data_IF_089612528200
#
_entry.id   IF_089612528200
#
_cell.length_a   1.000
_cell.length_b   1.000
_cell.length_c   1.000
_cell.angle_alpha   90.00
_cell.angle_beta   90.00
_cell.angle_gamma   90.00
#
_symmetry.space_group_name_H-M   'P 1'
#
loop_
_entity.id
_entity.type
_entity.pdbx_description
1 polymer ?
#
# COMPACT_ATOMS: atom_id res chain seq x y z
N UNK A 1 -11.33 -7.73 12.40
CA UNK A 1 -10.26 -6.76 12.71
C UNK A 1 -8.94 -7.64 12.95
N UNK A 2 -8.90 -8.70 13.40
CA UNK A 2 -7.85 -9.83 13.61
C UNK A 2 -7.41 -10.63 12.33
N UNK A 3 -6.31 -10.85 12.29
CA UNK A 3 -6.01 -11.91 11.19
C UNK A 3 -6.13 -13.46 11.35
N UNK A 4 -6.76 -14.15 12.79
CA UNK A 4 -7.54 -14.79 12.90
C UNK A 4 -8.90 -14.96 12.37
N UNK A 5 -9.40 -14.24 12.53
CA UNK A 5 -10.76 -13.56 12.29
C UNK A 5 -10.98 -14.08 10.79
N UNK A 6 -9.73 -13.32 10.39
CA UNK A 6 -10.05 -13.36 8.46
C UNK A 6 -9.63 -14.99 7.99
N UNK A 7 -8.52 -15.48 8.51
CA UNK A 7 -8.09 -17.00 8.54
C UNK A 7 -9.81 -17.59 8.33
N UNK A 8 -10.40 -17.25 9.60
CA UNK A 8 -11.55 -18.51 9.56
C UNK A 8 -12.59 -17.61 8.46
N UNK A 9 -12.82 -16.47 8.25
CA UNK A 9 -13.48 -16.13 6.90
C UNK A 9 -13.38 -16.77 6.29
N UNK A 10 -12.16 -16.64 5.44
CA UNK A 10 -11.49 -17.18 4.25
C UNK A 10 -11.53 -18.66 4.48
N UNK A 11 -11.07 -19.43 5.31
CA UNK A 11 -11.61 -20.90 5.56
C UNK A 11 -12.99 -21.20 5.38
N UNK A 12 -14.23 -20.52 5.95
CA UNK A 12 -16.01 -20.78 5.40
C UNK A 12 -15.94 -20.42 3.99
N UNK A 13 -15.40 -19.11 3.38
CA UNK A 13 -15.54 -18.97 2.03
C UNK A 13 -15.08 -20.02 0.81
N UNK A 14 -14.00 -20.95 1.35
CA UNK A 14 -13.66 -21.91 0.65
C UNK A 14 -14.81 -23.30 0.90
N UNK A 15 -14.95 -22.97 1.86
CA UNK A 15 -16.06 -24.15 1.79
C UNK A 15 -17.75 -24.19 1.37
N UNK A 16 -17.68 -22.33 1.13
CA UNK A 16 -19.13 -22.07 0.32
C UNK A 16 -18.85 -22.64 -0.81
N UNK A 17 -17.76 -22.73 -1.56
CA UNK A 17 -17.65 -22.48 -2.72
C UNK A 17 -18.11 -21.18 -3.85
N UNK A 18 -18.50 -20.29 -3.04
CA UNK A 18 -19.02 -19.19 -3.49
C UNK A 18 -17.51 -18.16 -4.07
N UNK A 19 -18.18 -17.24 -5.25
CA UNK A 19 -17.29 -16.33 -4.88
C UNK A 19 -17.09 -15.29 -4.05
N UNK A 20 -16.03 -15.03 -3.35
CA UNK A 20 -16.02 -13.82 -2.30
C UNK A 20 -14.35 -13.14 -3.12
N UNK A 21 -14.98 -11.63 -3.18
CA UNK A 21 -14.37 -10.50 -3.62
C UNK A 21 -14.06 -9.76 -2.35
N UNK A 22 -13.04 -8.79 -2.26
CA UNK A 22 -12.30 -7.63 -1.88
C UNK A 22 -13.08 -6.43 -2.51
N UNK A 23 -13.49 -5.19 -2.23
CA UNK A 23 -13.57 -4.09 -2.52
C UNK A 23 -12.27 -3.06 -2.63
N UNK A 24 -10.93 -3.89 -3.19
CA UNK A 24 -10.30 -2.92 -3.47
C UNK A 24 -10.15 -1.80 -4.63
N UNK A 25 -11.17 -0.77 -4.38
CA UNK A 25 -11.54 -0.41 -6.04
C UNK A 25 -9.57 0.33 -6.41
N UNK A 26 -8.64 1.00 -5.60
CA UNK A 26 -7.82 1.42 -6.12
C UNK A 26 -6.95 0.80 -7.41
N UNK A 27 -7.01 -0.36 -6.59
CA UNK A 27 -6.32 -1.52 -8.06
C UNK A 27 -6.75 -1.58 -9.51
N UNK A 28 -8.17 -0.78 -9.56
CA UNK A 28 -8.63 -0.37 -11.18
C UNK A 28 -8.15 1.10 -11.36
N UNK A 29 -7.29 1.83 -10.32
CA UNK A 29 -6.56 2.62 -11.37
C UNK A 29 -5.46 2.31 -12.30
N UNK A 30 -5.52 3.39 -13.48
CA UNK A 30 -4.66 3.03 -14.56
C UNK A 30 -3.18 2.86 -14.45
N UNK A 31 -3.13 3.68 -13.58
CA UNK A 31 -1.46 4.04 -12.86
C UNK A 31 -0.59 3.43 -11.89
N UNK A 32 -1.70 2.85 -11.08
CA UNK A 32 -1.00 1.48 -9.89
C UNK A 32 -1.20 0.71 -11.06
N UNK A 33 -2.24 -0.21 -12.04
CA UNK A 33 -2.32 -1.39 -12.67
C UNK A 33 -0.67 -0.95 -13.49
N UNK A 34 -0.72 0.19 -13.66
CA UNK A 34 0.48 0.06 -14.86
C UNK A 34 2.05 0.23 -13.69
N UNK A 35 2.27 0.87 -12.39
CA UNK A 35 3.62 0.56 -11.23
C UNK A 35 3.24 -0.97 -11.61
N UNK A 36 2.54 -1.83 -11.43
CA UNK A 36 2.54 -3.22 -11.12
C UNK A 36 2.91 -3.87 -12.48
N UNK A 37 2.14 -3.64 -13.27
CA UNK A 37 2.99 -4.15 -14.76
C UNK A 37 4.45 -4.26 -15.05
N UNK A 38 4.55 -2.62 -14.83
CA UNK A 38 6.50 -2.54 -14.74
C UNK A 38 7.20 -3.33 -13.82
N UNK A 39 6.66 -3.58 -12.49
CA UNK A 39 7.38 -3.75 -12.17
C UNK A 39 7.59 -5.91 -12.02
N UNK A 40 6.44 -6.32 -12.28
CA UNK A 40 6.04 -7.44 -12.64
C UNK A 40 7.05 -8.35 -13.71
N UNK A 41 6.88 -7.31 -14.79
CA UNK A 41 7.57 -7.61 -15.68
C UNK A 41 9.43 -7.54 -16.26
N UNK A 42 10.03 -7.06 -14.52
CA UNK A 42 11.17 -6.89 -14.24
C UNK A 42 11.87 -6.24 -15.40
N UNK A 43 11.40 -5.16 -15.84
CA UNK A 43 12.56 -4.28 -16.98
C UNK A 43 13.15 -3.34 -16.10
N UNK A 44 12.74 -3.01 -15.21
CA UNK A 44 13.19 -1.92 -14.52
C UNK A 44 14.24 -2.29 -13.35
N UNK A 45 14.16 -4.21 -13.50
CA UNK A 45 15.23 -4.60 -12.45
C UNK A 45 14.76 -5.04 -10.94
N UNK A 46 15.69 -4.89 -10.13
CA UNK A 46 14.90 -5.57 -8.67
C UNK A 46 14.37 -4.02 -7.87
N UNK A 47 13.61 -4.24 -7.06
CA UNK A 47 13.48 -3.11 -6.06
C UNK A 47 14.21 -2.96 -4.72
N UNK A 48 14.58 -1.71 -4.71
CA UNK A 48 15.87 -1.56 -3.80
C UNK A 48 14.89 -0.76 -3.01
N UNK A 49 13.85 0.33 -2.67
CA UNK A 49 13.91 1.24 -1.83
C UNK A 49 11.54 0.84 -2.29
N UNK A 50 10.76 1.00 -1.34
CA UNK A 50 9.17 1.96 -1.43
C UNK A 50 9.15 2.68 -0.50
N UNK A 51 8.53 3.98 -0.98
CA UNK A 51 8.25 4.65 -0.16
C UNK A 51 6.42 5.11 -0.45
N UNK A 52 5.53 5.17 1.00
CA UNK A 52 4.11 5.38 0.68
C UNK A 52 4.23 6.53 1.86
N UNK A 53 3.59 7.56 1.62
CA UNK A 53 3.59 8.95 2.65
C UNK A 53 1.76 9.23 1.54
N UNK A 54 1.02 8.94 3.01
CA UNK A 54 -0.64 9.26 2.73
C UNK A 54 -1.14 9.82 3.67
N UNK A 55 -1.26 11.31 3.77
CA UNK A 55 -1.54 12.28 5.01
C UNK A 55 -2.32 13.30 4.85
N UNK A 56 -3.16 13.34 3.29
CA UNK A 56 -4.19 13.84 2.75
C UNK A 56 -5.40 13.90 3.21
N UNK A 57 -5.66 13.20 4.00
CA UNK A 57 -6.42 12.74 5.16
C UNK A 57 -7.61 13.47 6.43
N UNK A 58 -6.76 14.71 6.15
CA UNK A 58 -6.96 15.23 7.39
C UNK A 58 -8.65 15.26 7.77
N UNK A 59 -8.66 15.06 8.93
CA UNK A 59 -10.33 14.62 9.93
C UNK A 59 -10.21 15.67 10.74
N UNK A 60 -11.48 16.33 11.09
CA UNK A 60 -11.49 16.77 11.75
C UNK A 60 -12.34 16.53 13.07
N UNK A 61 -11.88 16.66 14.45
CA UNK A 61 -12.94 16.43 15.83
C UNK A 61 -14.02 15.43 15.64
N UNK A 62 -15.17 16.74 15.07
CA UNK A 62 -15.99 16.38 14.45
C UNK A 62 -16.57 15.03 13.73
N UNK A 63 -15.34 14.84 13.23
CA UNK A 63 -15.84 13.45 12.06
C UNK A 63 -15.84 12.34 13.27
N UNK A 64 -14.83 12.24 13.87
CA UNK A 64 -15.26 10.96 14.90
C UNK A 64 -16.23 10.92 16.27
N UNK A 65 -16.52 12.08 16.30
CA UNK A 65 -17.95 12.96 17.36
C UNK A 65 -19.24 12.01 16.73
N UNK A 66 -19.05 12.24 15.70
CA UNK A 66 -20.35 11.88 14.39
C UNK A 66 -20.61 10.35 14.95
N UNK A 67 -20.47 9.56 15.46
CA UNK A 67 -20.70 7.96 15.90
C UNK A 67 -20.38 7.83 16.96
N UNK A 68 -20.29 6.76 17.90
CA UNK A 68 -20.24 6.33 18.93
C UNK A 68 -18.89 4.90 19.11
N UNK A 69 -19.33 4.75 17.99
CA UNK A 69 -18.79 3.23 17.52
C UNK A 69 -17.07 3.85 16.83
N UNK A 70 -17.24 5.07 16.34
CA UNK A 70 -15.94 5.22 15.37
C UNK A 70 -14.69 5.99 15.81
N UNK A 71 -13.14 5.44 15.91
CA UNK A 71 -12.33 5.75 16.64
C UNK A 71 -12.12 4.76 18.06
N UNK A 72 -13.04 3.68 17.85
CA UNK A 72 -12.91 2.56 19.29
C UNK A 72 -12.01 1.62 18.90
N UNK A 73 -11.25 0.51 19.66
CA UNK A 73 -10.99 -0.77 19.75
C UNK A 73 -12.45 -1.64 20.38
N UNK A 74 -13.07 -1.30 20.60
CA UNK A 74 -14.16 -1.95 20.52
C UNK A 74 -15.01 -2.00 19.80
N UNK A 75 -15.28 -1.02 18.52
CA UNK A 75 -16.21 -1.20 17.93
C UNK A 75 -15.33 -1.53 16.39
N UNK A 76 -14.47 -0.22 16.16
CA UNK A 76 -14.04 0.29 14.76
C UNK A 76 -12.75 -1.05 14.70
N UNK A 77 -12.36 -1.03 16.27
CA UNK A 77 -10.99 -2.06 15.90
C UNK A 77 -9.53 -1.65 15.80
N UNK A 78 -9.61 -0.23 15.43
CA UNK A 78 -8.15 0.60 15.38
C UNK A 78 -8.60 1.90 14.24
N UNK A 79 -7.23 3.04 14.40
CA UNK A 79 -7.76 4.06 13.48
C UNK A 79 -7.30 4.03 12.28
N UNK A 80 -6.31 5.22 11.27
CA UNK A 80 -6.05 5.13 10.40
C UNK A 80 -5.59 4.03 9.40
N UNK A 81 -5.27 2.98 10.31
CA UNK A 81 -4.38 1.72 9.63
C UNK A 81 -5.87 0.62 9.92
N UNK A 82 -6.91 0.60 10.19
CA UNK A 82 -7.77 -0.15 9.69
C UNK A 82 -9.13 0.19 9.35
N UNK A 83 -8.99 1.83 9.32
CA UNK A 83 -10.13 2.31 8.74
C UNK A 83 -9.95 3.42 7.40
N UNK A 84 -9.20 4.39 7.55
CA UNK A 84 -8.71 4.93 5.97
C UNK A 84 -7.57 4.09 5.17
N UNK A 85 -6.64 3.77 6.00
CA UNK A 85 -5.35 3.41 5.47
C UNK A 85 -5.58 1.56 4.33
N UNK A 86 -6.48 0.76 4.71
CA UNK A 86 -6.65 -0.12 4.19
C UNK A 86 -5.94 -0.44 2.68
N UNK A 87 -6.94 0.42 1.95
CA UNK A 87 -6.57 0.28 0.60
C UNK A 87 -5.45 0.85 0.38
N UNK A 88 -4.40 1.74 1.08
CA UNK A 88 -3.09 2.03 0.92
C UNK A 88 -2.19 0.71 0.68
N UNK A 89 -2.03 0.04 1.79
CA UNK A 89 -2.00 -1.13 2.27
C UNK A 89 -1.85 -1.91 1.27
N UNK A 90 -3.24 -2.50 1.42
CA UNK A 90 -3.49 -3.46 -0.03
C UNK A 90 -2.19 -2.60 -1.01
N UNK A 91 -2.53 -1.58 -1.86
CA UNK A 91 -1.76 -1.09 -2.91
C UNK A 91 -0.56 -1.48 -2.76
N UNK A 92 0.13 -1.19 -1.86
CA UNK A 92 1.65 -1.59 -1.73
C UNK A 92 2.32 -2.82 -1.46
N UNK A 93 1.21 -3.80 -1.09
CA UNK A 93 1.61 -5.18 -0.46
C UNK A 93 1.74 -6.03 -2.24
N UNK A 94 -0.03 -4.89 -2.84
CA UNK A 94 0.00 -5.77 -4.25
C UNK A 94 1.06 -5.35 -5.50
N UNK A 95 1.73 -4.06 -5.25
CA UNK A 95 2.63 -3.37 -6.32
C UNK A 95 3.76 -4.18 -5.60
N UNK A 96 4.22 -3.72 -4.41
CA UNK A 96 6.17 -4.69 -4.00
C UNK A 96 5.77 -5.97 -3.14
N UNK A 97 4.72 -6.45 -2.79
CA UNK A 97 4.82 -7.78 -2.30
C UNK A 97 5.22 -7.79 -0.74
N UNK A 98 4.60 -8.61 -0.39
CA UNK A 98 4.55 -8.71 1.15
C UNK A 98 6.16 -8.51 1.84
N UNK A 99 6.33 -7.65 2.93
CA UNK A 99 7.59 -7.11 3.49
C UNK A 99 7.59 -8.76 4.56
N UNK A 100 9.16 -9.25 5.21
CA UNK A 100 8.91 -9.78 5.96
C UNK A 100 9.28 -9.37 7.11
N UNK A 101 9.40 -8.25 7.77
CA UNK A 101 10.15 -7.77 9.07
C UNK A 101 9.00 -6.05 8.69
N UNK A 102 8.61 -5.77 9.94
CA UNK A 102 7.85 -4.07 10.04
C UNK A 102 8.50 -3.78 11.28
N UNK A 103 9.05 -2.39 11.46
CA UNK A 103 9.16 -1.91 12.56
C UNK A 103 8.21 -0.34 12.72
N UNK A 104 7.35 0.03 13.19
CA UNK A 104 6.48 0.84 13.19
C UNK A 104 6.37 1.61 14.25
N UNK A 105 5.88 2.93 14.76
CA UNK A 105 5.77 3.68 15.57
C UNK A 105 4.09 3.87 15.45
N UNK A 106 3.09 4.10 16.08
CA UNK A 106 1.78 4.86 16.16
C UNK A 106 1.79 5.84 17.00
N UNK A 107 1.38 6.87 16.71
CA UNK A 107 0.95 7.69 18.09
C UNK A 107 -0.58 7.33 18.14
N UNK A 108 -1.52 7.43 18.94
CA UNK A 108 -2.94 7.23 19.73
C UNK A 108 -3.17 8.41 20.09
N UNK A 109 -4.20 8.73 19.71
CA UNK A 109 -5.17 9.99 19.97
C UNK A 109 -4.27 10.64 20.06
N UNK A 110 -2.66 11.21 18.82
CA UNK A 110 -2.08 12.50 18.59
C UNK A 110 -2.34 13.72 18.13
N UNK A 111 -2.93 13.86 17.52
CA UNK A 111 -4.21 14.69 16.63
C UNK A 111 -5.17 15.07 17.06
N UNK A 112 -6.17 13.67 17.77
CA UNK A 112 -7.66 13.73 17.88
C UNK A 112 -7.85 13.39 19.40
N UNK A 113 -9.08 14.03 20.07
CA UNK A 113 -9.44 12.95 20.99
C UNK A 113 -9.88 11.69 21.01
N UNK A 114 -9.09 11.10 20.56
CA UNK A 114 -9.21 9.55 20.28
C UNK A 114 -8.53 8.23 21.00
N UNK A 115 -9.37 7.06 21.18
CA UNK A 115 -8.31 6.09 21.49
C UNK A 115 -7.00 5.31 20.87
N UNK A 116 -7.79 5.36 19.24
CA UNK A 116 -7.15 4.38 18.23
C UNK A 116 -5.68 5.20 17.46
N UNK A 117 -4.95 5.03 16.90
CA UNK A 117 -3.73 5.77 16.27
C UNK A 117 -4.60 6.63 14.97
N UNK A 118 -4.00 7.25 15.10
CA UNK A 118 -4.18 8.90 13.89
C UNK A 118 -3.01 9.23 13.34
N UNK A 119 -1.86 8.93 13.53
CA UNK A 119 -0.56 8.95 13.28
C UNK A 119 0.46 7.69 12.89
N UNK A 120 0.98 7.21 11.96
CA UNK A 120 1.77 5.87 11.73
C UNK A 120 3.02 6.22 11.06
N UNK A 121 4.02 6.09 11.34
CA UNK A 121 5.60 5.65 10.79
C UNK A 121 5.88 4.44 10.93
N UNK A 122 6.07 3.91 9.68
CA UNK A 122 6.79 2.48 9.88
C UNK A 122 8.09 2.36 8.64
N UNK A 123 8.84 1.71 8.92
CA UNK A 123 9.25 1.16 8.29
C UNK A 123 9.73 -1.04 8.23
N UNK A 124 9.91 -0.99 7.22
CA UNK A 124 9.65 -2.53 6.67
C UNK A 124 11.07 -3.09 5.94
N UNK A 125 11.21 -4.24 6.00
CA UNK A 125 12.55 -4.78 4.72
C UNK A 125 11.48 -6.03 4.30
N UNK A 126 11.95 -6.56 2.67
CA UNK A 126 12.09 -7.45 2.09
C UNK A 126 12.96 -8.47 2.46
N UNK A 127 12.45 -9.95 2.00
CA UNK A 127 13.49 -10.89 1.71
C UNK A 127 14.59 -10.67 0.42
N UNK A 128 14.59 -9.68 -0.15
CA UNK A 128 15.28 -9.72 -1.10
C UNK A 128 16.65 -8.31 -1.26
N UNK A 129 16.37 -7.72 0.29
CA UNK A 129 17.34 -6.87 1.03
C UNK A 129 16.45 -5.45 1.16
N UNK A 130 15.73 -5.42 -0.03
CA UNK A 130 14.87 -3.95 0.07
C UNK A 130 14.26 -3.92 1.03
N UNK A 131 13.94 -2.10 1.23
CA UNK A 131 13.37 -1.73 2.79
C UNK A 131 12.28 -0.89 1.98
N UNK A 132 11.17 -0.53 2.55
CA UNK A 132 10.42 0.33 2.48
C UNK A 132 9.56 1.18 3.51
N UNK A 133 9.28 2.30 3.49
CA UNK A 133 8.37 3.39 4.82
C UNK A 133 7.06 3.75 4.03
N UNK A 134 6.26 3.85 5.16
CA UNK A 134 4.78 3.80 5.36
C UNK A 134 4.75 5.11 5.92
N UNK A 135 3.91 6.05 5.84
CA UNK A 135 3.56 7.08 6.92
C UNK A 135 2.13 7.45 6.12
N UNK A 136 1.51 7.21 7.37
CA UNK A 136 -0.28 7.92 7.23
C UNK A 136 -0.45 8.51 8.55
N UNK A 137 -0.90 9.49 8.47
CA UNK A 137 -2.06 10.32 9.47
C UNK A 137 -3.52 11.10 9.08
N UNK A 138 -4.13 11.50 10.19
CA UNK A 138 -5.60 12.54 9.67
C UNK A 138 -5.47 13.79 10.08
N UNK A 139 -3.76 14.18 10.84
CA UNK A 139 -3.81 15.45 11.18
C UNK A 139 -2.69 16.41 10.65
N UNK A 140 -2.93 16.61 9.35
CA UNK A 140 -1.99 16.88 8.47
C UNK A 140 -2.38 17.53 7.60
N UNK A 141 -2.45 18.80 7.27
CA UNK A 141 -2.93 19.86 6.51
C UNK A 141 -1.45 20.58 5.30
N UNK A 142 -1.61 20.82 4.28
CA UNK A 142 -1.90 20.49 3.21
C UNK A 142 -1.90 18.40 3.14
N UNK A 143 -0.97 17.84 4.01
CA UNK A 143 -1.01 16.57 3.55
C UNK A 143 -0.03 16.40 2.65
N UNK A 144 -0.13 14.21 2.08
CA UNK A 144 1.10 14.13 1.10
C UNK A 144 0.22 12.82 0.50
N UNK A 145 -0.10 12.66 -0.82
CA UNK A 145 -0.54 11.64 -1.37
C UNK A 145 0.63 10.93 -2.47
N UNK A 146 2.05 10.40 -1.77
CA UNK A 146 3.16 9.76 -2.53
C UNK A 146 3.03 8.36 -2.32
N UNK A 147 3.74 7.81 -3.92
CA UNK A 147 3.42 6.11 -3.32
C UNK A 147 5.20 5.87 -4.52
N UNK A 148 6.50 6.01 -4.12
CA UNK A 148 7.07 6.13 -5.03
C UNK A 148 8.58 4.36 -4.80
N UNK A 149 8.47 3.76 -5.58
CA UNK A 149 9.61 2.59 -5.98
C UNK A 149 10.56 3.13 -6.39
N UNK A 150 11.71 2.46 -5.86
CA UNK A 150 13.18 2.72 -6.51
C UNK A 150 13.97 1.24 -6.77
N UNK A 151 14.32 0.86 -8.27
CA UNK A 151 14.73 -0.08 -8.70
C UNK A 151 15.94 0.28 -9.14
N UNK A 152 16.56 -0.67 -9.49
CA UNK A 152 18.09 -0.90 -9.90
C UNK A 152 18.25 -0.05 -11.33
N UNK A 153 17.19 -0.33 -12.54
CA UNK A 153 16.74 0.19 -13.71
C UNK A 153 15.54 1.61 -13.46
N UNK A 154 15.05 1.92 -12.59
CA UNK A 154 14.98 3.32 -12.76
C UNK A 154 13.87 3.55 -11.24
N UNK A 155 13.24 5.03 -11.35
CA UNK A 155 11.83 5.22 -9.89
C UNK A 155 10.57 5.42 -10.83
N UNK A 156 10.00 4.87 -10.24
CA UNK A 156 8.38 5.26 -10.60
C UNK A 156 7.87 5.88 -9.13
N UNK A 157 7.20 6.82 -9.49
CA UNK A 157 6.52 7.42 -8.98
C UNK A 157 4.89 8.17 -9.13
N UNK A 158 4.42 7.84 -8.08
CA UNK A 158 2.74 8.75 -8.62
C UNK A 158 2.55 9.61 -7.42
N UNK A 159 2.27 10.34 -7.82
CA UNK A 159 2.06 11.59 -7.23
C UNK A 159 1.21 12.50 -7.65
N UNK A 160 0.20 13.46 -7.11
CA UNK A 160 -0.93 14.58 -7.34
C UNK A 160 -1.68 14.06 -9.32
N UNK A 161 -1.92 12.49 -8.97
CA UNK A 161 -2.59 11.83 -10.05
C UNK A 161 -1.47 11.74 -11.33
N UNK A 162 -0.67 11.67 -11.31
CA UNK A 162 0.84 11.36 -12.26
C UNK A 162 1.02 10.36 -12.16
N UNK A 163 1.60 9.50 -12.95
CA UNK A 163 2.82 8.57 -12.72
C UNK A 163 3.87 8.96 -13.77
N UNK A 164 5.00 8.87 -12.93
CA UNK A 164 6.29 9.40 -13.53
C UNK A 164 7.21 7.86 -13.51
N UNK A 165 8.23 8.26 -14.80
CA UNK A 165 9.31 7.17 -14.67
C UNK A 165 10.27 7.76 -14.88
N UNK A 166 11.59 7.59 -14.37
CA UNK A 166 12.51 8.13 -14.23
C UNK A 166 13.64 6.88 -14.40
N UNK A 167 14.56 6.88 -15.83
CA UNK A 167 15.24 6.02 -16.19
C UNK A 167 16.47 6.16 -16.43
N UNK A 168 17.70 5.79 -16.00
CA UNK A 168 18.98 6.22 -16.20
C UNK A 168 19.10 5.16 -17.50
N UNK A 169 20.31 6.03 -18.25
CA UNK A 169 20.78 5.05 -19.48
C UNK A 169 21.50 3.97 -18.81
N UNK A 170 22.12 3.77 -17.44
CA UNK A 170 23.08 2.52 -17.43
C UNK A 170 22.32 2.50 -15.90
N UNK A 171 21.99 1.09 -15.71
CA UNK A 171 21.21 0.45 -14.10
C UNK A 171 22.01 1.04 -13.00
N UNK A 172 21.75 1.08 -12.07
CA UNK A 172 21.94 1.82 -10.70
C UNK A 172 23.46 0.75 -10.19
N UNK A 173 23.21 -0.48 -10.08
CA UNK A 173 23.83 -1.80 -10.01
C UNK A 173 24.90 -2.40 -11.01
N UNK A 174 25.04 -1.93 -12.05
CA UNK A 174 25.96 -1.87 -13.15
C UNK A 174 26.96 -0.85 -13.57
N UNK A 175 26.34 0.37 -12.74
CA UNK A 175 27.12 1.54 -12.77
C UNK A 175 27.88 1.58 -11.77
N UNK A 176 27.57 1.02 -10.42
CA UNK A 176 28.39 1.24 -9.52
C UNK A 176 29.15 0.27 -9.18
N UNK A 177 29.56 -0.98 -10.33
CA UNK A 177 30.23 -1.58 -10.79
C UNK A 177 31.27 -1.49 -11.90
N UNK A 178 30.80 -0.50 -12.73
CA UNK A 178 31.58 -0.79 -13.73
C UNK A 178 32.02 1.01 -13.97
N UNK A 179 31.82 1.60 -13.23
CA UNK A 179 32.06 2.96 -13.64
C UNK A 179 33.40 3.49 -12.51
N UNK A 180 34.42 3.86 -13.33
CA UNK A 180 35.89 3.79 -12.71
C UNK A 180 36.18 5.25 -11.91
N UNK A 181 35.35 6.49 -12.30
CA UNK A 181 35.65 7.68 -11.83
C UNK A 181 34.97 7.39 -10.25
N UNK A 182 35.31 8.34 -9.49
CA UNK A 182 34.56 8.50 -7.65
C UNK A 182 33.51 9.36 -7.79
N UNK A 183 32.74 10.42 -8.60
CA UNK A 183 31.83 10.68 -8.15
C UNK A 183 31.10 11.18 -9.53
N UNK A 184 30.61 9.73 -10.65
CA UNK A 184 30.09 10.01 -11.51
C UNK A 184 28.51 9.57 -11.18
N UNK A 185 27.58 9.92 -11.88
CA UNK A 185 25.94 9.68 -12.54
C UNK A 185 26.08 9.29 -13.30
N UNK A 186 24.91 8.44 -14.00
CA UNK A 186 24.37 7.90 -14.84
C UNK A 186 23.30 8.85 -15.21
N UNK A 187 23.26 9.46 -16.23
CA UNK A 187 22.20 10.05 -17.41
C UNK A 187 21.11 9.57 -16.61
N UNK A 188 19.66 10.43 -16.47
CA UNK A 188 18.26 10.19 -16.02
C UNK A 188 17.39 10.96 -17.12
N UNK A 189 16.40 10.03 -17.83
CA UNK A 189 15.34 10.45 -18.46
C UNK A 189 14.24 10.23 -17.78
N UNK A 190 13.43 11.60 -17.47
CA UNK A 190 12.51 11.14 -16.83
C UNK A 190 11.12 11.41 -18.24
N UNK A 191 10.29 10.72 -17.53
CA UNK A 191 8.79 10.84 -18.43
C UNK A 191 7.59 10.93 -17.74
N UNK A 192 6.43 11.38 -18.32
CA UNK A 192 5.32 10.98 -17.44
C UNK A 192 4.22 9.80 -18.33
N UNK A 193 4.58 9.14 -17.73
CA UNK A 193 3.44 7.65 -18.24
C UNK A 193 2.41 7.50 -17.51
N UNK A 194 1.69 8.33 -17.26
CA UNK A 194 0.16 8.43 -16.68
C UNK A 194 -0.66 7.64 -17.56
N UNK A 195 -1.38 6.87 -17.76
CA UNK A 195 -2.22 6.09 -18.49
C UNK A 195 -3.86 7.48 -19.09
N UNK A 196 -3.93 7.46 -20.23
CA UNK A 196 -5.14 8.08 -20.71
C UNK A 196 -6.40 6.85 -20.31
N UNK A 197 -6.62 6.27 -19.44
CA UNK A 197 -7.45 5.32 -18.91
C UNK A 197 -8.76 5.55 -17.97
N UNK A 198 -9.34 5.41 -18.06
CA UNK A 198 -10.50 5.74 -16.83
C UNK A 198 -10.37 5.04 -15.81
N UNK A 199 -10.78 5.89 -14.68
CA UNK A 199 -10.41 5.39 -13.49
C UNK A 199 -11.77 5.21 -12.63
N UNK A 200 -12.01 3.07 -13.05
CA UNK A 200 -13.87 2.96 -12.74
C UNK A 200 -13.94 2.77 -11.42
N UNK A 201 -13.09 3.01 -10.34
CA UNK A 201 -13.13 2.87 -9.53
C UNK A 201 -14.16 1.79 -8.65
N UNK A 202 -15.01 1.95 -7.86
CA UNK A 202 -16.19 0.95 -7.59
C UNK A 202 -16.81 -0.09 -8.79
N UNK A 203 -17.14 0.81 -9.16
CA UNK A 203 -18.00 -0.41 -10.98
C UNK A 203 -17.27 -0.96 -11.48
N UNK A 204 -15.77 -0.76 -11.63
CA UNK A 204 -15.11 -2.14 -12.38
C UNK A 204 -14.94 -3.30 -11.15
N UNK A 205 -14.84 -2.70 -10.18
CA UNK A 205 -14.70 -3.91 -9.19
C UNK A 205 -15.95 -4.79 -8.73
N UNK A 206 -17.19 -4.26 -9.56
CA UNK A 206 -18.56 -4.89 -8.94
C UNK A 206 -18.40 -5.42 -10.65
N UNK A 207 -18.43 -5.12 -11.72
CA UNK A 207 -18.19 -5.43 -12.69
C UNK A 207 -17.23 -6.83 -13.10
N UNK A 208 -15.90 -6.69 -12.65
CA UNK A 208 -15.24 -8.18 -12.56
C UNK A 208 -15.51 -9.18 -11.74
N UNK A 209 -16.15 -8.93 -10.68
CA UNK A 209 -16.81 -9.69 -9.49
C UNK A 209 -18.05 -10.43 -10.30
N UNK A 210 -18.69 -10.07 -10.73
CA UNK A 210 -19.95 -10.18 -11.93
C UNK A 210 -19.41 -10.97 -12.73
N UNK A 211 -18.98 -10.52 -13.58
CA UNK A 211 -17.99 -11.29 -14.82
C UNK A 211 -17.31 -12.54 -14.54
N UNK A 212 -16.57 -12.71 -13.19
CA UNK A 212 -16.19 -14.05 -12.38
C UNK A 212 -17.45 -14.80 -12.27
N UNK A 213 -18.08 -14.44 -11.96
CA UNK A 213 -19.57 -14.96 -11.24
C UNK A 213 -20.02 -15.85 -12.79
N UNK A 214 -20.18 -15.11 -14.25
CA UNK A 214 -20.61 -15.47 -15.02
C UNK A 214 -19.55 -16.29 -16.12
N UNK A 215 -18.32 -15.90 -15.93
CA UNK A 215 -17.53 -16.50 -16.79
C UNK A 215 -16.41 -17.43 -16.68
N UNK A 216 -16.77 -17.31 -15.12
CA UNK A 216 -14.97 -17.71 -14.65
C UNK A 216 -13.42 -16.31 -14.70
N UNK A 217 -13.96 -15.37 -15.17
CA UNK A 217 -12.74 -14.56 -15.60
C UNK A 217 -12.23 -14.06 -14.05
N UNK A 218 -10.48 -13.61 -13.71
CA UNK A 218 -10.28 -13.30 -12.88
C UNK A 218 -11.08 -12.18 -12.31
N UNK A 219 -11.06 -12.06 -10.87
CA UNK A 219 -11.35 -10.94 -10.22
C UNK A 219 -10.29 -9.81 -10.04
N UNK A 220 -10.53 -8.59 -9.53
CA UNK A 220 -9.87 -7.30 -9.31
C UNK A 220 -8.94 -7.63 -7.93
N UNK A 221 -9.58 -8.49 -7.09
CA UNK A 221 -9.45 -8.54 -5.65
C UNK A 221 -9.70 -9.65 -5.29
N UNK A 222 -9.31 -10.91 -4.85
CA UNK A 222 -9.88 -12.12 -4.41
C UNK A 222 -10.30 -11.83 -2.69
N UNK A 223 -10.99 -12.14 -1.73
CA UNK A 223 -12.04 -11.88 -0.74
C UNK A 223 -10.35 -12.29 0.38
N UNK A 224 -10.05 -13.03 -0.42
CA UNK A 224 -8.82 -13.83 0.74
C UNK A 224 -7.51 -12.96 0.52
N UNK A 225 -7.13 -12.17 0.39
CA UNK A 225 -6.27 -11.11 0.01
C UNK A 225 -6.57 -9.87 1.08
N UNK A 226 -7.66 -9.64 1.62
CA UNK A 226 -7.84 -8.94 2.41
C UNK A 226 -6.84 -8.94 3.61
N UNK A 227 -6.51 -10.22 4.07
CA UNK A 227 -5.50 -10.86 4.98
C UNK A 227 -4.28 -10.21 4.87
N UNK A 228 -3.99 -9.88 3.43
CA UNK A 228 -2.34 -9.11 3.39
C UNK A 228 -2.24 -7.77 4.04
N UNK A 229 -3.02 -6.90 3.76
CA UNK A 229 -3.38 -5.42 4.19
C UNK A 229 -3.66 -5.52 5.77
N UNK A 230 -4.57 -6.28 6.43
CA UNK A 230 -4.44 -6.38 7.71
C UNK A 230 -3.34 -7.06 8.46
N UNK A 231 -2.80 -8.09 7.66
CA UNK A 231 -1.29 -8.42 8.52
C UNK A 231 -0.57 -7.10 8.31
N UNK A 232 -0.28 -6.37 7.49
CA UNK A 232 0.40 -5.24 7.38
C UNK A 232 0.12 -4.31 9.18
N UNK A 233 -0.93 -4.30 8.85
CA UNK A 233 -1.82 -3.20 9.86
C UNK A 233 -1.97 -3.74 11.18
N UNK A 234 -1.55 -4.99 11.26
CA UNK A 234 -1.68 -6.02 12.75
C UNK A 234 -0.34 -5.31 13.34
N UNK A 235 0.93 -6.05 12.05
CA UNK A 235 2.08 -6.04 12.19
C UNK A 235 2.65 -4.66 12.89
N UNK A 236 2.16 -3.61 12.41
CA UNK A 236 2.41 -2.20 12.67
C UNK A 236 2.21 -1.88 13.93
N UNK A 237 0.62 -2.09 14.35
CA UNK A 237 0.51 -1.96 15.62
C UNK A 237 0.94 -2.68 17.16
N UNK A 238 0.94 -3.86 16.86
CA UNK A 238 2.42 -4.73 17.48
C UNK A 238 3.82 -4.04 17.46
N UNK A 239 4.38 -4.29 16.46
CA UNK A 239 5.53 -3.68 16.92
C UNK A 239 5.67 -2.29 17.68
N UNK A 240 4.22 -1.43 17.23
CA UNK A 240 4.52 -0.05 18.30
C UNK A 240 4.05 -0.61 19.59
N UNK A 241 3.66 -1.89 20.52
CA UNK A 241 2.97 -2.49 21.56
C UNK A 241 4.06 -2.53 22.01
N UNK A 242 4.94 -3.83 21.12
CA UNK A 242 5.87 -4.51 22.35
C UNK A 242 6.98 -3.86 22.12
N UNK A 243 7.22 -2.19 21.34
CA UNK A 243 8.19 -2.15 20.94
C UNK A 243 9.59 -2.38 20.41
N UNK A 244 8.95 -3.33 19.23
CA UNK A 244 10.02 -4.81 18.86
C UNK A 244 9.72 -4.34 17.25
N UNK A 245 10.53 -5.18 16.47
CA UNK A 245 10.61 -5.72 15.11
C UNK A 245 9.96 -6.65 15.50
N UNK A 246 8.63 -6.88 14.23
CA UNK A 246 8.04 -8.20 14.05
C UNK A 246 8.32 -8.62 12.83
N UNK A 247 8.16 -10.06 12.73
CA UNK A 247 8.71 -11.04 11.64
C UNK A 247 7.38 -11.68 10.97
#
# INVERSE_FOLDING_TARGET
>A
VSTQEVRLLNAEADKSGRAFGAMFNQRTNPAYRKMKRLIDSGELGSIQRTSVIITDWLRAQSYYDSCAWRATWAADGGGVLLNQAPHNLDLWQWICGMPVRVRAFCGFGRWHDIEVEDDVTAYVEYAGGATGTFITCTGEAPGTNRFEVSLTGGQLIYENGRLTLARPDTPADRFIREYEGGFGKPNVTVADITPDEPYTMHAGVIRAFIDHILTGAPMIADGREGLNSLMLANAMLLSTWENATID
#
